data_IF_584051350528
#
_entry.id   IF_584051350528
#
_cell.length_a   1.000
_cell.length_b   1.000
_cell.length_c   1.000
_cell.angle_alpha   90.00
_cell.angle_beta   90.00
_cell.angle_gamma   90.00
#
_symmetry.space_group_name_H-M   'P 1'
#
loop_
_entity.id
_entity.type
_entity.pdbx_description
1 polymer ?
#
# COMPACT_ATOMS: atom_id res chain seq x y z
N UNK A 1 -3.02 -41.68 17.94
CA UNK A 1 -2.94 -40.70 18.31
C UNK A 1 -4.70 -39.44 17.98
N UNK A 2 -4.86 -39.20 19.23
CA UNK A 2 -6.38 -39.03 19.20
C UNK A 2 -6.45 -37.70 18.87
N UNK A 3 -7.50 -36.99 17.38
CA UNK A 3 -7.56 -36.09 17.25
C UNK A 3 -8.31 -35.25 18.07
N UNK A 4 -8.45 -34.33 19.09
CA UNK A 4 -9.37 -33.64 19.96
C UNK A 4 -10.29 -32.94 18.89
N UNK A 5 -11.19 -33.21 18.83
CA UNK A 5 -12.48 -32.38 18.44
C UNK A 5 -12.11 -30.58 18.55
N UNK A 6 -12.42 -29.91 17.60
CA UNK A 6 -12.13 -28.11 17.34
C UNK A 6 -13.84 -27.73 18.52
N UNK A 7 -13.25 -27.14 19.30
CA UNK A 7 -14.39 -26.23 19.99
C UNK A 7 -14.14 -24.70 20.12
N UNK A 8 -15.66 -24.03 20.01
CA UNK A 8 -15.59 -23.00 20.63
C UNK A 8 -15.40 -21.89 19.13
N UNK A 9 -14.48 -21.41 19.04
CA UNK A 9 -13.86 -20.47 17.47
C UNK A 9 -13.55 -21.34 16.64
N UNK A 10 -12.84 -22.36 17.00
CA UNK A 10 -12.49 -23.52 15.74
C UNK A 10 -13.58 -24.20 15.04
N UNK A 11 -14.70 -24.89 15.83
CA UNK A 11 -15.59 -25.41 15.62
C UNK A 11 -16.06 -24.46 14.43
N UNK A 12 -16.51 -23.15 14.81
CA UNK A 12 -17.75 -22.36 14.09
C UNK A 12 -16.97 -21.91 12.71
N UNK A 13 -15.21 -21.65 12.46
CA UNK A 13 -14.75 -21.53 11.54
C UNK A 13 -15.06 -22.86 10.63
N UNK A 14 -14.35 -24.29 11.34
CA UNK A 14 -14.85 -25.47 10.59
C UNK A 14 -15.90 -25.47 9.52
N UNK A 15 -16.69 -25.30 10.19
CA UNK A 15 -18.58 -25.63 10.15
C UNK A 15 -18.81 -24.39 8.78
N UNK A 16 -18.20 -23.18 9.14
CA UNK A 16 -18.49 -21.93 8.35
C UNK A 16 -17.62 -22.15 6.77
N UNK A 17 -16.32 -22.93 6.81
CA UNK A 17 -15.42 -23.09 5.60
C UNK A 17 -16.13 -24.10 4.89
N UNK A 18 -16.45 -25.39 5.99
CA UNK A 18 -17.55 -26.61 5.05
C UNK A 18 -18.34 -25.71 4.25
N UNK A 19 -19.41 -25.05 5.04
CA UNK A 19 -20.71 -24.50 4.77
C UNK A 19 -20.52 -23.11 4.19
N UNK A 20 -19.75 -22.16 3.23
CA UNK A 20 -19.96 -20.95 3.07
C UNK A 20 -20.96 -20.30 2.77
N UNK A 21 -21.82 -20.72 2.41
CA UNK A 21 -23.03 -20.41 2.38
C UNK A 21 -23.94 -20.01 4.01
N UNK A 22 -23.20 -20.43 5.39
CA UNK A 22 -23.96 -19.95 6.33
C UNK A 22 -22.45 -18.98 7.06
N UNK A 23 -21.36 -18.57 6.38
CA UNK A 23 -20.76 -18.06 6.92
C UNK A 23 -20.69 -16.50 7.32
N UNK A 24 -21.24 -16.04 7.98
CA UNK A 24 -21.25 -14.75 7.70
C UNK A 24 -20.39 -13.52 8.83
N UNK A 25 -20.14 -12.56 7.53
CA UNK A 25 -18.74 -12.09 8.03
C UNK A 25 -19.69 -10.47 8.04
N UNK A 26 -18.83 -9.55 8.77
CA UNK A 26 -19.62 -8.03 8.99
C UNK A 26 -18.35 -7.56 7.92
N UNK A 27 -19.07 -6.85 7.16
CA UNK A 27 -18.37 -6.02 5.66
C UNK A 27 -17.72 -5.04 6.10
N UNK A 28 -17.77 -4.42 7.39
CA UNK A 28 -17.47 -3.24 7.97
C UNK A 28 -16.86 -1.80 7.47
N UNK A 29 -18.59 -1.61 6.40
CA UNK A 29 -18.31 -0.59 5.44
C UNK A 29 -17.87 0.89 5.84
N UNK A 30 -18.09 1.11 6.83
CA UNK A 30 -17.93 2.85 7.30
C UNK A 30 -16.03 2.74 8.08
N UNK A 31 -15.56 1.65 8.55
CA UNK A 31 -14.05 1.36 9.20
C UNK A 31 -13.43 1.47 7.64
N UNK A 32 -13.90 0.66 6.66
CA UNK A 32 -13.24 0.18 5.15
C UNK A 32 -12.98 1.99 4.44
N UNK A 33 -14.32 2.88 4.43
CA UNK A 33 -14.27 4.12 3.61
C UNK A 33 -13.53 5.00 5.02
N UNK A 34 -13.28 4.84 6.31
CA UNK A 34 -12.44 6.26 6.43
C UNK A 34 -10.99 5.37 6.55
N UNK A 35 -10.37 4.33 6.38
CA UNK A 35 -9.32 3.65 5.55
C UNK A 35 -9.17 4.18 4.62
N UNK A 36 -9.59 3.89 3.86
CA UNK A 36 -9.09 4.59 2.29
C UNK A 36 -9.24 6.14 2.13
N UNK A 37 -9.97 7.00 3.28
CA UNK A 37 -9.62 8.30 2.95
C UNK A 37 -8.25 8.80 4.05
N UNK A 38 -8.20 7.74 5.14
CA UNK A 38 -6.41 8.10 5.33
C UNK A 38 -6.07 8.11 4.33
N UNK A 39 -5.95 6.54 3.36
CA UNK A 39 -4.89 5.80 2.30
C UNK A 39 -4.51 7.37 1.16
N UNK A 40 -5.82 8.20 1.15
CA UNK A 40 -5.93 9.12 0.11
C UNK A 40 -5.39 10.40 0.76
N UNK A 41 -5.24 10.98 1.85
CA UNK A 41 -4.78 11.63 2.25
C UNK A 41 -3.51 11.28 2.06
N UNK A 42 -2.66 10.62 2.76
CA UNK A 42 -1.16 9.70 2.68
C UNK A 42 -0.83 10.20 1.67
N UNK A 43 -1.56 9.49 0.65
CA UNK A 43 -1.21 9.90 -1.10
C UNK A 43 -0.96 10.97 -1.57
N UNK A 44 -2.59 11.95 -1.40
CA UNK A 44 -1.94 13.23 -1.61
C UNK A 44 -0.61 13.78 -1.08
N UNK A 45 -0.45 13.86 0.34
CA UNK A 45 0.78 14.13 0.97
C UNK A 45 2.30 13.76 0.54
N UNK A 46 2.53 12.42 0.13
CA UNK A 46 3.25 11.83 -0.32
C UNK A 46 3.51 12.40 -2.09
N UNK A 47 2.75 12.62 -2.81
CA UNK A 47 2.71 13.15 -3.94
C UNK A 47 3.02 14.44 -3.90
N UNK A 48 2.53 15.61 -3.30
CA UNK A 48 2.82 16.57 -2.58
C UNK A 48 4.79 16.86 -2.38
N UNK A 49 5.00 16.11 -1.32
CA UNK A 49 6.62 15.88 -1.27
C UNK A 49 7.29 15.00 -2.46
N UNK A 50 6.78 14.64 -3.34
CA UNK A 50 8.00 13.95 -4.57
C UNK A 50 7.77 15.23 -5.17
N UNK A 51 6.75 15.90 -5.43
CA UNK A 51 6.91 17.34 -6.25
C UNK A 51 7.70 18.54 -5.88
N UNK A 52 8.11 18.10 -4.79
CA UNK A 52 9.33 19.13 -4.18
C UNK A 52 10.35 18.39 -4.50
N UNK A 53 10.77 17.18 -3.85
CA UNK A 53 11.93 16.86 -4.50
C UNK A 53 12.23 16.54 -5.60
N UNK A 54 11.54 16.16 -6.43
CA UNK A 54 12.13 16.32 -8.30
C UNK A 54 12.49 17.73 -9.23
N UNK A 55 11.65 18.63 -7.53
CA UNK A 55 12.30 20.20 -8.51
C UNK A 55 13.36 20.21 -7.75
N UNK A 56 13.66 20.03 -6.92
CA UNK A 56 15.34 20.38 -6.42
C UNK A 56 15.90 19.42 -6.90
N UNK A 57 15.93 18.43 -7.32
CA UNK A 57 16.79 17.19 -8.05
C UNK A 57 16.89 18.21 -9.77
N UNK A 58 16.09 18.58 -10.29
CA UNK A 58 15.93 19.46 -11.38
C UNK A 58 16.46 20.86 -11.77
N UNK A 59 16.68 21.50 -9.95
CA UNK A 59 17.58 22.29 -9.96
C UNK A 59 18.79 21.92 -9.46
N UNK A 60 19.42 20.93 -8.85
CA UNK A 60 20.45 20.98 -8.68
C UNK A 60 21.13 20.83 -9.63
N UNK A 61 22.61 21.78 -8.94
CA UNK A 61 24.10 21.79 -9.74
C UNK A 61 24.29 19.70 -10.17
N UNK A 62 24.35 19.08 -9.44
CA UNK A 62 24.31 17.64 -9.93
C UNK A 62 23.98 17.17 -11.22
N UNK A 63 24.33 16.77 -12.24
CA UNK A 63 24.35 16.18 -13.57
C UNK A 63 23.39 15.00 -13.28
N UNK A 64 23.53 14.39 -12.70
CA UNK A 64 23.15 13.16 -12.09
C UNK A 64 21.85 13.27 -11.49
N UNK A 65 21.65 14.10 -10.81
CA UNK A 65 20.15 14.41 -10.08
C UNK A 65 18.98 15.01 -11.17
N UNK A 66 19.71 16.13 -11.68
CA UNK A 66 18.56 16.31 -13.33
C UNK A 66 18.16 15.40 -14.04
N UNK A 67 19.08 14.21 -14.65
CA UNK A 67 19.00 13.32 -15.36
C UNK A 67 17.90 12.35 -14.76
N UNK A 68 16.94 12.20 -13.26
CA UNK A 68 16.49 11.32 -12.63
C UNK A 68 14.91 11.75 -13.46
N UNK A 69 14.52 13.10 -13.52
CA UNK A 69 13.70 13.40 -14.30
C UNK A 69 12.93 12.99 -15.67
N UNK A 70 14.29 12.44 -16.53
CA UNK A 70 14.41 12.07 -17.86
C UNK A 70 14.87 10.63 -17.92
N UNK A 71 15.57 10.06 -17.08
CA UNK A 71 15.98 8.93 -16.92
C UNK A 71 15.77 7.92 -15.63
N UNK A 72 14.28 7.30 -15.97
CA UNK A 72 13.99 6.20 -14.70
C UNK A 72 15.02 5.50 -14.41
N UNK A 73 15.70 4.59 -15.44
CA UNK A 73 17.05 3.92 -14.95
C UNK A 73 17.79 4.20 -14.32
N UNK A 74 18.22 5.41 -14.16
CA UNK A 74 19.50 6.27 -13.40
C UNK A 74 19.16 6.43 -11.82
N UNK A 75 17.71 6.88 -12.10
CA UNK A 75 17.41 7.24 -10.56
C UNK A 75 16.88 5.65 -9.55
N UNK A 76 16.64 4.98 -10.33
CA UNK A 76 16.45 3.39 -9.51
C UNK A 76 17.59 2.71 -9.65
N UNK A 77 18.67 3.35 -9.49
CA UNK A 77 20.54 2.83 -9.53
C UNK A 77 21.20 3.39 -8.92
N UNK A 78 20.79 5.17 -8.95
CA UNK A 78 21.31 6.07 -7.32
C UNK A 78 21.03 4.95 -6.10
N UNK A 79 22.25 4.64 -5.63
CA UNK A 79 22.51 4.29 -4.09
C UNK A 79 21.82 5.43 -3.61
N UNK A 80 21.03 5.84 -2.59
CA UNK A 80 20.71 6.69 -1.74
C UNK A 80 19.56 8.29 -2.39
N UNK A 81 19.04 7.86 -3.73
CA UNK A 81 17.88 8.87 -3.96
C UNK A 81 16.88 9.10 -2.82
N UNK A 82 16.92 10.42 -2.54
CA UNK A 82 15.58 10.81 -1.43
C UNK A 82 14.43 10.18 -2.87
N UNK A 83 14.37 11.07 -4.17
CA UNK A 83 13.53 10.87 -5.19
C UNK A 83 13.33 9.14 -5.26
N UNK A 84 13.83 8.71 -5.56
CA UNK A 84 13.96 7.05 -5.96
C UNK A 84 13.10 6.36 -4.31
N UNK A 85 13.56 6.29 -3.24
CA UNK A 85 13.10 6.19 -2.20
C UNK A 85 11.32 6.99 -1.31
N UNK A 86 11.14 8.43 -1.84
CA UNK A 86 9.69 8.85 -1.95
C UNK A 86 8.87 7.65 -3.17
N UNK A 87 9.40 7.10 -4.29
CA UNK A 87 8.43 7.06 -5.22
C UNK A 87 8.31 5.50 -5.24
N UNK A 88 9.46 4.81 -4.03
CA UNK A 88 9.00 3.47 -3.36
C UNK A 88 8.06 2.90 -2.52
N UNK A 89 7.93 4.20 -1.83
CA UNK A 89 7.12 4.91 -0.63
C UNK A 89 5.43 4.83 -1.04
N UNK A 90 5.46 5.79 -2.17
CA UNK A 90 4.24 5.93 -3.43
C UNK A 90 3.48 4.62 -3.76
N UNK A 91 4.65 3.86 -4.18
CA UNK A 91 4.33 2.68 -4.65
C UNK A 91 3.21 1.40 -3.80
N UNK A 92 3.93 1.34 -2.78
CA UNK A 92 3.64 0.70 -1.18
C UNK A 92 2.25 1.37 -1.22
N UNK A 93 2.50 2.28 -1.08
CA UNK A 93 1.21 2.94 -0.88
C UNK A 93 -0.17 3.17 -1.44
N UNK A 94 -0.11 3.15 -2.59
CA UNK A 94 -0.70 3.02 -4.03
C UNK A 94 -1.21 1.23 -3.68
N UNK A 95 0.20 0.36 -3.76
CA UNK A 95 -0.51 -0.86 -3.59
C UNK A 95 -1.87 -1.09 -2.22
N UNK A 96 -1.10 -0.87 -1.05
CA UNK A 96 -2.06 -0.87 -0.49
C UNK A 96 -3.57 -0.35 -0.11
N UNK A 97 -3.51 1.00 -0.85
CA UNK A 97 -5.02 1.49 -1.66
C UNK A 97 -5.96 0.54 -2.52
N UNK A 98 -5.36 0.17 -3.26
CA UNK A 98 -5.52 -0.05 -4.31
C UNK A 98 -5.99 -1.95 -4.42
N UNK A 99 -5.68 -2.57 -3.18
CA UNK A 99 -6.28 -3.49 -2.47
C UNK A 99 -7.36 -3.31 -2.00
N UNK A 100 -7.07 -2.32 -0.81
CA UNK A 100 -8.49 -1.72 -0.07
C UNK A 100 -9.30 -1.18 -0.68
N UNK A 101 -9.59 -0.72 -2.11
CA UNK A 101 -10.67 -0.58 -3.03
C UNK A 101 -11.19 -1.72 -3.81
N UNK A 102 -10.08 -2.59 -4.40
CA UNK A 102 -10.68 -3.93 -4.92
C UNK A 102 -11.35 -4.83 -4.11
N UNK A 103 -11.08 -4.68 -3.10
CA UNK A 103 -11.99 -5.70 -1.84
C UNK A 103 -12.81 -5.16 -0.95
N UNK A 104 -13.66 -3.89 -1.45
CA UNK A 104 -14.77 -3.60 -0.77
C UNK A 104 -16.17 -3.88 -0.92
#
# INVERSE_FOLDING_TARGET
>A
MFIQEPRGYHRVADLMGQYPEIAIFRRFAALNIVNLLSLQAELVDLQVQFRDIWAEDDASSDLDEQEFSTYFRKLRRSENSVQNEMLLEIRKKLQEYSMVVLFQ
#
